data_IF_317492142990
#
_entry.id   IF_317492142990
#
_cell.length_a   1.000
_cell.length_b   1.000
_cell.length_c   1.000
_cell.angle_alpha   90.00
_cell.angle_beta   90.00
_cell.angle_gamma   90.00
#
_symmetry.space_group_name_H-M   'P 1'
#
loop_
_entity.id
_entity.type
_entity.pdbx_description
1 polymer ?
#
# COMPACT_ATOMS: atom_id res chain seq x y z
N UNK A 1 7.65 -25.36 -30.63
CA UNK A 1 8.38 -24.90 -29.82
C UNK A 1 8.38 -24.11 -29.18
N UNK A 2 8.10 -24.23 -27.94
CA UNK A 2 8.37 -25.22 -26.90
C UNK A 2 7.01 -25.50 -26.28
N UNK A 3 6.76 -26.58 -25.69
CA UNK A 3 5.53 -26.97 -25.85
C UNK A 3 5.24 -26.23 -23.89
N UNK A 4 4.02 -25.90 -23.39
CA UNK A 4 3.64 -26.09 -21.98
C UNK A 4 2.92 -27.13 -21.20
N UNK A 5 3.95 -28.26 -21.77
CA UNK A 5 2.80 -29.61 -22.06
C UNK A 5 3.76 -30.10 -20.49
N UNK A 6 4.73 -30.13 -20.44
CA UNK A 6 5.47 -30.79 -19.79
C UNK A 6 5.10 -30.75 -17.81
N UNK A 7 4.91 -29.50 -17.21
CA UNK A 7 4.83 -29.76 -16.16
C UNK A 7 3.27 -30.91 -15.65
N UNK A 8 2.32 -30.46 -16.72
CA UNK A 8 0.69 -31.77 -16.44
C UNK A 8 1.03 -32.82 -16.73
N UNK A 9 2.15 -33.31 -16.92
CA UNK A 9 2.02 -35.09 -18.07
C UNK A 9 2.94 -35.60 -16.65
N UNK A 10 4.08 -34.76 -15.88
CA UNK A 10 4.65 -35.20 -14.33
C UNK A 10 3.64 -35.96 -13.41
N UNK A 11 2.46 -35.54 -13.21
CA UNK A 11 2.05 -35.78 -11.93
C UNK A 11 0.75 -37.26 -12.41
N UNK A 12 1.15 -37.71 -13.16
CA UNK A 12 -0.08 -39.00 -13.79
C UNK A 12 -0.02 -39.84 -13.47
N UNK A 13 2.06 -39.96 -12.75
CA UNK A 13 2.75 -41.18 -12.41
C UNK A 13 3.17 -41.21 -11.13
N UNK A 14 2.58 -40.15 -9.78
CA UNK A 14 3.31 -39.79 -9.18
C UNK A 14 1.86 -40.83 -8.53
N UNK A 15 2.25 -41.72 -7.01
CA UNK A 15 1.24 -42.23 -5.90
C UNK A 15 0.46 -41.39 -5.58
N UNK A 16 -1.01 -41.46 -5.16
CA UNK A 16 -1.87 -40.38 -4.81
C UNK A 16 -1.60 -39.58 -3.85
N UNK A 17 -0.74 -40.14 -2.54
CA UNK A 17 -0.40 -39.02 -1.30
C UNK A 17 0.68 -37.84 -1.89
N UNK A 18 1.48 -38.31 -2.73
CA UNK A 18 2.25 -37.49 -3.34
C UNK A 18 1.53 -36.10 -3.94
N UNK A 19 0.16 -36.88 -4.65
CA UNK A 19 -0.14 -35.60 -5.04
C UNK A 19 -1.17 -34.64 -4.24
N UNK A 20 -1.67 -35.44 -2.93
CA UNK A 20 -2.20 -34.94 -1.75
C UNK A 20 -1.46 -33.55 -1.38
N UNK A 21 -0.15 -34.51 -1.06
CA UNK A 21 1.06 -34.06 -0.25
C UNK A 21 1.46 -32.26 -1.68
N UNK A 22 1.42 -33.02 -2.67
CA UNK A 22 1.38 -30.78 -3.45
C UNK A 22 0.02 -30.25 -2.81
N UNK A 23 -1.09 -30.93 -3.72
CA UNK A 23 -2.06 -30.28 -3.00
C UNK A 23 -1.87 -29.52 -1.83
N UNK A 24 -1.71 -30.45 -0.61
CA UNK A 24 -1.51 -29.96 0.34
C UNK A 24 -0.19 -28.66 0.46
N UNK A 25 0.49 -28.63 0.25
CA UNK A 25 1.80 -27.83 -0.09
C UNK A 25 1.55 -26.51 -0.83
N UNK A 26 0.87 -26.80 -1.91
CA UNK A 26 0.35 -26.02 -2.81
C UNK A 26 -1.10 -25.01 -2.07
N UNK A 27 -1.85 -25.74 -1.76
CA UNK A 27 -2.83 -24.95 -1.17
C UNK A 27 -2.45 -24.62 0.51
N UNK A 28 -1.39 -24.91 1.21
CA UNK A 28 -0.66 -24.20 2.30
C UNK A 28 -0.34 -22.56 2.03
N UNK A 29 0.36 -23.10 0.76
CA UNK A 29 1.28 -21.80 0.12
C UNK A 29 -0.02 -21.29 -0.40
N UNK A 30 -1.34 -21.29 -0.85
CA UNK A 30 -2.49 -20.61 -1.16
C UNK A 30 -3.76 -20.34 0.16
N UNK A 31 -2.36 -20.40 1.28
CA UNK A 31 -3.72 -19.99 2.43
C UNK A 31 -3.29 -18.23 1.96
N UNK A 32 -4.06 -17.89 0.89
CA UNK A 32 -4.32 -16.61 0.32
C UNK A 32 -4.03 -15.78 1.45
N UNK A 33 -3.08 -14.79 1.93
CA UNK A 33 -2.98 -13.69 2.31
C UNK A 33 -3.55 -12.56 1.65
N UNK A 34 -5.11 -12.69 1.45
CA UNK A 34 -5.79 -11.39 0.89
C UNK A 34 -5.37 -10.03 2.02
N UNK A 35 -4.26 -9.61 0.87
CA UNK A 35 -3.91 -8.55 1.12
C UNK A 35 -4.90 -7.22 1.94
N UNK A 36 -4.66 -7.56 3.41
CA UNK A 36 -5.77 -6.02 3.96
C UNK A 36 -5.04 -4.43 3.50
N UNK A 37 -6.09 -3.82 2.96
CA UNK A 37 -6.46 -2.49 2.68
C UNK A 37 -7.19 -1.81 3.57
N UNK A 38 -5.88 -0.67 4.43
CA UNK A 38 -6.44 0.67 5.15
C UNK A 38 -7.59 1.07 4.68
N UNK A 39 -7.95 1.21 3.29
CA UNK A 39 -8.54 2.24 2.79
C UNK A 39 -10.22 1.82 2.49
N UNK A 40 -10.17 0.84 2.75
CA UNK A 40 -11.53 -0.24 3.31
C UNK A 40 -12.24 -0.05 4.85
N UNK A 41 -11.17 0.43 5.49
CA UNK A 41 -11.71 0.67 7.17
C UNK A 41 -11.54 1.70 7.32
N UNK A 42 -10.96 2.50 6.51
CA UNK A 42 -10.89 4.38 6.76
C UNK A 42 -11.58 5.19 5.29
N UNK A 43 -12.18 6.50 5.64
CA UNK A 43 -12.23 7.34 4.52
C UNK A 43 -13.96 6.95 3.94
N UNK A 44 -14.91 6.35 5.11
CA UNK A 44 -16.07 6.29 4.62
C UNK A 44 -16.92 7.75 4.16
N UNK A 45 -16.71 8.73 4.59
CA UNK A 45 -16.91 10.26 4.44
C UNK A 45 -17.19 10.51 3.27
N UNK A 46 -17.45 11.34 2.71
CA UNK A 46 -17.89 11.97 1.14
C UNK A 46 -17.34 13.37 1.48
N UNK A 47 -15.81 13.17 1.54
CA UNK A 47 -15.55 14.97 1.96
C UNK A 47 -14.66 14.94 3.56
N UNK A 48 -14.28 16.09 3.65
CA UNK A 48 -13.80 16.27 4.77
C UNK A 48 -14.75 17.67 5.34
N UNK A 49 -14.87 17.67 6.59
CA UNK A 49 -15.25 18.79 7.21
C UNK A 49 -14.70 20.01 8.24
N UNK A 50 -13.26 18.91 8.25
CA UNK A 50 -12.20 19.53 9.20
C UNK A 50 -11.25 19.13 8.31
N UNK A 51 -10.10 19.81 8.46
CA UNK A 51 -8.55 20.07 8.01
C UNK A 51 -7.88 20.26 9.39
N UNK A 52 -6.51 19.27 9.21
CA UNK A 52 -5.26 19.51 10.24
C UNK A 52 -4.48 19.95 9.61
N UNK A 53 -3.60 20.79 10.23
CA UNK A 53 -2.57 21.51 9.51
C UNK A 53 -1.56 20.62 10.08
N UNK A 54 -0.35 20.16 9.55
CA UNK A 54 0.83 20.03 9.98
C UNK A 54 1.74 20.88 9.59
N UNK A 55 1.78 21.50 11.06
CA UNK A 55 3.09 22.63 11.69
C UNK A 55 4.02 23.07 10.87
N UNK A 56 5.56 22.18 10.82
CA UNK A 56 6.54 22.14 10.16
C UNK A 56 6.11 22.75 8.77
N UNK A 57 5.26 21.94 7.84
CA UNK A 57 5.13 22.19 6.50
C UNK A 57 4.35 22.96 6.34
N UNK A 58 3.16 23.22 6.88
CA UNK A 58 2.34 24.05 6.70
C UNK A 58 0.96 23.00 5.47
N UNK A 59 1.66 21.85 5.25
CA UNK A 59 0.56 20.78 4.57
C UNK A 59 -0.76 20.70 5.14
N UNK A 60 -1.73 20.05 5.23
CA UNK A 60 -2.93 19.99 5.30
C UNK A 60 -3.64 18.29 4.96
N UNK A 61 -4.27 17.93 6.04
CA UNK A 61 -5.04 16.71 5.89
C UNK A 61 -6.43 16.07 6.14
N UNK A 62 -6.91 15.39 5.60
CA UNK A 62 -8.65 15.19 5.84
C UNK A 62 -8.77 14.60 7.45
N UNK A 63 -9.81 15.02 7.73
CA UNK A 63 -10.49 13.58 8.80
C UNK A 63 -9.72 12.20 8.66
N UNK A 64 -10.22 11.88 7.41
CA UNK A 64 -10.07 9.97 7.17
C UNK A 64 -8.94 9.49 7.09
N UNK A 65 -7.78 10.98 6.81
CA UNK A 65 -5.84 10.97 6.77
C UNK A 65 -5.73 10.76 8.36
N UNK A 66 -6.44 11.40 9.30
CA UNK A 66 -6.00 11.89 10.83
C UNK A 66 -7.20 10.68 11.32
N UNK A 67 -7.80 9.92 11.26
CA UNK A 67 -8.58 8.77 11.82
C UNK A 67 -7.61 8.00 11.33
N UNK A 68 -7.17 7.52 10.12
CA UNK A 68 -6.11 6.41 9.46
C UNK A 68 -5.24 6.90 10.29
N UNK A 69 -4.36 7.82 10.67
CA UNK A 69 -3.36 7.97 11.28
C UNK A 69 -3.33 7.57 13.14
N UNK A 70 -4.22 7.82 13.40
CA UNK A 70 -4.51 7.83 14.65
C UNK A 70 -4.84 5.88 15.18
N UNK A 71 -5.78 5.58 14.54
CA UNK A 71 -6.53 4.70 14.36
C UNK A 71 -5.70 3.16 14.41
N UNK A 72 -4.23 3.53 13.16
CA UNK A 72 -3.34 2.66 12.74
C UNK A 72 -1.72 3.34 12.98
N UNK A 73 -1.65 4.16 14.36
CA UNK A 73 -0.66 4.71 14.70
C UNK A 73 0.35 4.92 14.03
N UNK A 74 -0.11 5.84 13.06
CA UNK A 74 0.82 5.66 12.01
C UNK A 74 1.14 7.26 11.58
N UNK A 75 1.21 8.32 12.05
CA UNK A 75 1.50 9.55 12.36
C UNK A 75 3.06 9.48 11.43
N UNK A 76 3.91 8.19 11.47
CA UNK A 76 4.86 8.58 10.46
C UNK A 76 4.84 8.31 9.11
N UNK A 77 3.90 8.47 8.47
CA UNK A 77 3.44 7.28 7.40
C UNK A 77 3.25 9.34 6.83
N UNK A 78 2.63 9.66 7.52
CA UNK A 78 2.29 11.39 6.72
C UNK A 78 3.65 12.47 7.28
N UNK A 79 4.41 11.99 7.94
CA UNK A 79 5.51 12.50 7.82
C UNK A 79 6.56 12.46 6.97
N UNK A 80 6.87 10.98 7.07
CA UNK A 80 7.11 10.23 5.57
C UNK A 80 6.81 11.21 4.09
N UNK A 81 5.52 11.11 3.90
CA UNK A 81 5.28 11.58 2.89
C UNK A 81 6.09 13.72 2.95
N UNK A 82 5.72 13.73 4.24
CA UNK A 82 5.99 15.37 4.21
C UNK A 82 7.53 15.25 4.04
N UNK A 83 8.54 14.59 4.68
CA UNK A 83 10.32 14.53 4.49
C UNK A 83 10.48 14.22 3.08
N UNK A 84 9.66 13.69 2.27
CA UNK A 84 9.77 13.73 0.38
C UNK A 84 9.81 14.76 0.19
N UNK A 85 8.57 15.59 0.13
CA UNK A 85 8.64 17.42 0.03
C UNK A 85 9.95 18.15 -0.19
N UNK A 86 10.99 17.57 0.74
CA UNK A 86 11.97 18.46 0.54
C UNK A 86 12.87 17.70 -0.37
N UNK A 87 12.67 17.20 -1.29
CA UNK A 87 13.08 17.28 -2.96
C UNK A 87 11.66 17.59 -3.74
N UNK A 88 12.63 18.48 -4.69
CA UNK A 88 11.75 19.42 -5.46
C UNK A 88 11.49 18.61 -6.76
N UNK A 89 11.91 17.87 -7.25
CA UNK A 89 11.22 16.20 -7.94
C UNK A 89 10.10 15.61 -7.70
N UNK A 90 9.96 15.49 -6.40
CA UNK A 90 8.30 15.37 -5.32
C UNK A 90 7.36 16.23 -5.42
N UNK A 91 7.75 17.33 -5.18
CA UNK A 91 7.02 18.70 -4.44
C UNK A 91 6.83 19.67 -5.62
N UNK A 92 7.32 19.45 -7.00
CA UNK A 92 6.40 20.13 -8.45
C UNK A 92 5.39 19.14 -9.07
N UNK A 93 5.08 18.05 -8.34
CA UNK A 93 3.91 17.45 -8.66
C UNK A 93 2.98 17.68 -7.56
N UNK A 94 1.96 18.38 -8.56
CA UNK A 94 0.39 18.57 -7.72
C UNK A 94 -0.47 17.32 -7.63
N UNK A 95 -0.34 17.00 -8.11
CA UNK A 95 -1.40 15.33 -7.90
C UNK A 95 -0.20 14.14 -7.41
N UNK A 96 -0.17 13.76 -6.39
CA UNK A 96 0.45 12.49 -5.93
C UNK A 96 -0.15 11.45 -5.08
N UNK A 97 -0.12 10.20 -5.75
CA UNK A 97 -0.52 8.81 -5.02
C UNK A 97 0.88 8.40 -4.46
N UNK A 98 0.17 7.74 -3.03
CA UNK A 98 1.32 7.56 -2.14
C UNK A 98 0.70 5.95 -1.78
N UNK A 99 1.07 4.91 -2.45
CA UNK A 99 0.74 3.50 -2.37
C UNK A 99 1.60 2.84 -0.90
N UNK A 100 1.68 2.76 -0.08
CA UNK A 100 2.66 1.80 0.44
C UNK A 100 2.03 0.24 0.98
N UNK A 101 2.91 -0.43 0.56
CA UNK A 101 3.06 -1.66 0.46
C UNK A 101 3.37 -2.67 1.26
N UNK A 102 3.24 -3.69 2.21
CA UNK A 102 4.09 -4.68 2.84
C UNK A 102 4.38 -5.36 2.10
N UNK A 103 5.50 -5.84 2.00
CA UNK A 103 6.33 -6.51 1.04
C UNK A 103 6.62 -8.36 1.59
N UNK A 104 7.03 -7.96 2.99
CA UNK A 104 7.36 -9.13 3.67
C UNK A 104 6.87 -8.59 5.15
N UNK A 105 6.57 -9.73 5.89
CA UNK A 105 6.01 -9.47 7.55
C UNK A 105 6.07 -7.50 7.73
N UNK A 106 7.31 -7.37 8.13
CA UNK A 106 7.14 -6.28 9.42
C UNK A 106 7.85 -5.19 7.97
N UNK A 107 8.25 -5.52 6.68
CA UNK A 107 8.61 -4.69 5.86
C UNK A 107 7.67 -4.30 4.67
N UNK A 108 8.17 -2.94 4.59
CA UNK A 108 7.27 -2.33 3.83
C UNK A 108 7.70 -1.79 2.43
N UNK A 109 7.26 -1.41 1.65
CA UNK A 109 7.70 -0.36 0.26
C UNK A 109 6.57 0.63 -0.09
N UNK A 110 7.22 1.88 0.33
CA UNK A 110 6.30 2.86 -0.50
C UNK A 110 6.60 3.87 -1.94
N UNK A 111 5.33 4.03 -2.20
CA UNK A 111 5.60 4.33 -3.92
C UNK A 111 5.02 5.88 -4.20
N UNK A 112 5.68 6.79 -4.92
CA UNK A 112 4.66 7.78 -4.97
C UNK A 112 4.55 8.04 -6.49
N UNK A 113 3.45 8.29 -7.24
CA UNK A 113 3.36 8.36 -8.67
C UNK A 113 2.57 9.91 -9.11
N UNK A 114 2.62 10.17 -9.92
CA UNK A 114 2.25 11.65 -10.05
C UNK A 114 0.48 11.58 -10.49
N UNK A 115 0.05 10.57 -10.68
CA UNK A 115 -2.16 10.54 -10.39
C UNK A 115 -1.97 9.31 -11.81
N UNK A 116 -0.64 9.70 -13.21
CA UNK A 116 -0.63 9.19 -14.51
C UNK A 116 -0.31 8.00 -14.71
N UNK A 117 0.24 7.60 -13.55
CA UNK A 117 1.16 6.10 -13.42
C UNK A 117 2.77 6.04 -13.69
N UNK A 118 2.97 7.45 -13.90
CA UNK A 118 4.41 7.86 -13.71
C UNK A 118 5.08 7.96 -12.22
N UNK A 119 6.14 7.34 -12.04
CA UNK A 119 6.68 7.01 -10.56
C UNK A 119 7.48 8.40 -10.57
N UNK A 120 7.28 8.82 -9.22
CA UNK A 120 8.25 9.91 -8.78
C UNK A 120 9.07 9.64 -8.07
N UNK A 121 8.57 9.13 -6.87
CA UNK A 121 9.84 7.88 -5.94
C UNK A 121 9.40 7.38 -5.46
N UNK A 122 10.34 6.24 -4.47
CA UNK A 122 9.81 5.11 -4.04
C UNK A 122 11.05 5.20 -2.89
N UNK A 123 10.39 4.27 -1.61
CA UNK A 123 11.69 4.12 -0.70
C UNK A 123 11.05 2.78 0.35
N UNK A 124 12.03 1.93 0.88
CA UNK A 124 11.68 0.63 1.47
C UNK A 124 11.92 1.68 3.06
N UNK A 125 10.54 0.48 3.77
CA UNK A 125 10.80 0.64 4.92
C UNK A 125 11.35 -0.72 5.71
N UNK A 126 12.23 -0.57 6.68
CA UNK A 126 12.80 -1.69 6.62
C UNK A 126 11.85 -2.51 8.24
N UNK A 127 10.89 -1.66 8.68
CA UNK A 127 9.99 -1.92 9.64
C UNK A 127 9.02 -1.00 10.15
N UNK A 128 7.88 -1.87 10.10
CA UNK A 128 6.60 -0.91 10.60
C UNK A 128 5.82 -1.87 11.46
N UNK A 129 5.14 -1.27 12.43
CA UNK A 129 3.93 -2.24 12.85
C UNK A 129 2.69 -1.91 12.07
N UNK A 130 2.49 -1.18 10.90
CA UNK A 130 1.07 -0.79 10.80
C UNK A 130 0.51 -2.10 10.41
N UNK A 131 -0.94 -2.25 10.71
CA UNK A 131 -1.65 -2.92 11.12
C UNK A 131 -2.13 -3.68 9.60
N UNK A 132 -1.94 -3.40 8.58
CA UNK A 132 -2.42 -3.32 7.50
C UNK A 132 -1.06 -3.52 6.32
N UNK A 133 -1.92 -4.41 5.12
CA UNK A 133 -0.60 -4.86 4.15
C UNK A 133 -0.44 -3.61 2.76
N UNK A 134 -2.05 -2.82 3.11
CA UNK A 134 -1.97 -1.58 1.93
C UNK A 134 -2.47 -0.63 2.41
N UNK A 135 -2.28 0.89 2.04
CA UNK A 135 -2.70 2.13 2.20
C UNK A 135 -2.61 3.11 1.08
N UNK A 136 -3.25 4.04 0.54
CA UNK A 136 -2.72 4.78 -0.38
C UNK A 136 -3.42 6.17 0.00
N UNK A 137 -2.69 7.20 0.10
CA UNK A 137 -2.82 8.51 0.33
C UNK A 137 -2.70 9.15 -0.95
N UNK A 138 -3.49 10.30 -1.13
CA UNK A 138 -3.26 11.27 -1.99
C UNK A 138 -2.77 12.53 -1.86
N UNK A 139 -1.85 13.21 -2.10
CA UNK A 139 -1.69 14.40 -1.74
C UNK A 139 -1.96 15.30 -3.26
N UNK A 140 -2.75 16.31 -2.61
CA UNK A 140 -3.08 16.99 -3.85
C UNK A 140 -3.42 18.72 -3.59
N UNK A 141 -2.81 19.44 -4.09
CA UNK A 141 -2.77 20.93 -3.80
C UNK A 141 -2.43 20.72 -2.32
N UNK A 142 -1.27 20.77 -1.98
CA UNK A 142 -0.79 20.29 0.00
C UNK A 142 -1.91 20.14 0.93
N UNK A 143 -3.13 18.86 0.26
CA UNK A 143 -4.10 18.45 0.99
C UNK A 143 -3.75 17.09 0.94
N UNK A 144 -3.33 16.62 2.24
CA UNK A 144 -3.50 14.87 2.14
C UNK A 144 -4.95 14.26 2.44
N UNK A 145 -5.40 13.31 1.59
CA UNK A 145 -6.76 12.83 1.23
C UNK A 145 -6.75 11.40 1.24
N UNK A 146 -7.80 10.79 1.44
CA UNK A 146 -7.68 8.80 1.20
C UNK A 146 -8.47 9.52 -0.34
N UNK A 147 -7.90 8.12 -1.38
CA UNK A 147 -8.98 8.37 -2.43
C UNK A 147 -10.33 8.26 -2.72
N UNK A 148 -11.00 8.20 -1.64
CA UNK A 148 -13.01 8.38 -1.65
C UNK A 148 -13.23 9.51 -1.00
N UNK A 149 -12.55 10.58 -0.43
CA UNK A 149 -13.06 11.88 -0.26
C UNK A 149 -12.48 13.06 -1.78
N UNK A 150 -11.77 12.36 -2.95
CA UNK A 150 -11.61 13.36 -3.88
C UNK A 150 -13.05 13.17 -4.97
#
# INVERSE_FOLDING_TARGET
>A
MPSFIPFLLVFLATPPDVIAFFFSLFSFKINFITMKNANHFFGSHNGSENFYRHNLSGLIYTDSVKELAEGCQAYWLINLIICHQCETQVRKESFQVWDLKRTQENVFSILATDGNHNRVTSQEIPFSDFPYDLATIWLVDGCLMLPSEY
#
